data_IF_267843407296
#
_entry.id   IF_267843407296
#
_cell.length_a   1.000
_cell.length_b   1.000
_cell.length_c   1.000
_cell.angle_alpha   90.00
_cell.angle_beta   90.00
_cell.angle_gamma   90.00
#
_symmetry.space_group_name_H-M   'P 1'
#
loop_
_entity.id
_entity.type
_entity.pdbx_description
1 polymer ?
#
# COMPACT_ATOMS: atom_id res chain seq x y z
N UNK A 1 96.61 -18.94 -20.14
CA UNK A 1 96.07 -18.02 -19.79
C UNK A 1 94.69 -18.60 -19.83
N UNK A 2 94.93 -19.45 -20.71
CA UNK A 2 93.58 -20.19 -21.61
C UNK A 2 92.77 -21.04 -20.56
N UNK A 3 93.20 -21.47 -19.28
CA UNK A 3 93.09 -22.92 -18.17
C UNK A 3 91.89 -22.01 -17.20
N UNK A 4 91.93 -20.90 -16.94
CA UNK A 4 90.66 -20.03 -16.45
C UNK A 4 89.55 -19.82 -17.00
N UNK A 5 89.76 -19.96 -18.41
CA UNK A 5 88.34 -19.68 -18.93
C UNK A 5 87.43 -20.67 -19.31
N UNK A 6 87.83 -22.16 -18.98
CA UNK A 6 87.05 -23.09 -18.88
C UNK A 6 86.46 -23.50 -17.69
N UNK A 7 87.20 -22.91 -16.28
CA UNK A 7 86.42 -23.17 -15.15
C UNK A 7 85.36 -21.88 -14.79
N UNK A 8 85.12 -21.14 -15.62
CA UNK A 8 84.20 -20.11 -16.24
C UNK A 8 83.02 -20.36 -16.56
N UNK A 9 83.24 -21.61 -17.53
CA UNK A 9 82.41 -22.07 -18.25
C UNK A 9 81.14 -23.54 -18.02
N UNK A 10 81.78 -23.59 -16.72
CA UNK A 10 81.09 -24.70 -15.79
C UNK A 10 80.32 -24.41 -15.01
N UNK A 11 80.60 -22.59 -14.59
CA UNK A 11 79.47 -22.41 -13.36
C UNK A 11 78.07 -21.84 -13.81
N UNK A 12 77.86 -21.72 -15.18
CA UNK A 12 76.82 -21.07 -15.65
C UNK A 12 75.44 -21.98 -15.92
N UNK A 13 75.50 -23.35 -15.57
CA UNK A 13 74.80 -23.83 -15.85
C UNK A 13 73.52 -24.73 -15.05
N UNK A 14 74.05 -24.29 -13.35
CA UNK A 14 73.25 -24.86 -12.33
C UNK A 14 72.09 -24.23 -12.06
N UNK A 15 71.81 -23.04 -12.40
CA UNK A 15 70.89 -21.79 -12.08
C UNK A 15 69.31 -21.84 -12.71
N UNK A 16 69.25 -22.72 -13.33
CA UNK A 16 67.98 -22.67 -14.27
C UNK A 16 66.72 -23.98 -13.96
N UNK A 17 66.72 -24.52 -12.63
CA UNK A 17 66.12 -25.24 -12.96
C UNK A 17 65.00 -25.36 -10.96
N UNK A 18 64.46 -24.66 -10.74
CA UNK A 18 63.36 -24.42 -9.67
C UNK A 18 62.60 -22.82 -9.79
N UNK A 19 61.77 -22.69 -10.84
CA UNK A 19 60.70 -22.34 -10.55
C UNK A 19 59.44 -23.10 -10.67
N UNK A 20 59.18 -23.63 -10.63
CA UNK A 20 57.13 -24.33 -10.87
C UNK A 20 56.35 -22.91 -11.49
N UNK A 21 56.58 -23.20 -12.72
CA UNK A 21 55.93 -22.72 -13.87
C UNK A 21 54.31 -22.29 -12.79
N UNK A 22 53.57 -20.97 -13.03
CA UNK A 22 52.25 -21.24 -12.48
C UNK A 22 51.27 -21.65 -13.28
N UNK A 23 50.44 -22.45 -13.04
CA UNK A 23 49.49 -23.14 -13.32
C UNK A 23 48.90 -22.13 -14.25
N UNK A 24 48.87 -22.78 -16.07
CA UNK A 24 48.39 -21.25 -16.55
C UNK A 24 46.80 -20.97 -16.18
N UNK A 25 46.58 -19.51 -16.17
CA UNK A 25 45.77 -19.22 -15.46
C UNK A 25 44.26 -19.30 -16.61
N UNK A 26 43.12 -19.63 -15.63
CA UNK A 26 42.49 -20.07 -16.74
C UNK A 26 42.02 -18.70 -17.32
N UNK A 27 41.99 -18.85 -18.40
CA UNK A 27 41.53 -18.12 -19.80
C UNK A 27 40.01 -17.04 -19.42
N UNK A 28 40.66 -15.74 -19.48
CA UNK A 28 39.50 -14.97 -19.14
C UNK A 28 38.35 -15.31 -19.52
N UNK A 29 37.24 -15.66 -19.07
CA UNK A 29 35.64 -16.17 -19.09
C UNK A 29 35.20 -14.92 -19.94
N UNK A 30 35.55 -14.15 -20.74
CA UNK A 30 35.22 -12.80 -20.58
C UNK A 30 33.39 -12.83 -21.83
N UNK A 31 32.99 -14.15 -22.24
CA UNK A 31 31.57 -14.65 -22.70
C UNK A 31 30.95 -14.94 -22.34
N UNK A 32 31.60 -15.67 -21.12
CA UNK A 32 30.65 -16.76 -20.39
C UNK A 32 29.97 -16.00 -19.33
N UNK A 33 30.34 -14.82 -18.49
CA UNK A 33 29.76 -14.51 -17.32
C UNK A 33 28.61 -13.64 -18.24
N UNK A 34 29.00 -12.84 -19.32
CA UNK A 34 28.25 -11.75 -19.46
C UNK A 34 26.61 -12.46 -20.21
N UNK A 35 27.02 -14.21 -21.17
CA UNK A 35 26.05 -14.96 -22.26
C UNK A 35 25.07 -14.95 -20.39
N UNK A 36 24.96 -15.72 -19.57
CA UNK A 36 24.62 -15.97 -18.38
C UNK A 36 23.94 -14.75 -17.58
N UNK A 37 24.34 -13.90 -17.03
CA UNK A 37 23.85 -13.03 -17.36
C UNK A 37 22.83 -12.07 -18.32
N UNK A 38 22.89 -12.07 -18.98
CA UNK A 38 21.70 -11.54 -19.93
C UNK A 38 20.89 -12.97 -20.14
N UNK A 39 20.77 -13.79 -19.88
CA UNK A 39 20.01 -14.57 -20.01
C UNK A 39 18.95 -14.88 -18.63
N UNK A 40 19.47 -14.35 -17.90
CA UNK A 40 18.68 -14.06 -16.61
C UNK A 40 17.85 -12.89 -16.71
N UNK A 41 18.24 -11.99 -17.43
CA UNK A 41 17.79 -10.68 -18.12
C UNK A 41 16.32 -11.33 -18.56
N UNK A 42 17.28 -11.85 -19.88
CA UNK A 42 16.15 -12.50 -20.70
C UNK A 42 14.70 -12.92 -20.08
N UNK A 43 14.94 -13.81 -19.10
CA UNK A 43 14.06 -14.53 -18.29
C UNK A 43 13.24 -13.93 -17.68
N UNK A 44 13.70 -12.66 -16.91
CA UNK A 44 13.10 -11.71 -16.09
C UNK A 44 12.11 -10.68 -17.23
N UNK A 45 12.42 -10.58 -18.93
CA UNK A 45 12.09 -9.70 -19.17
C UNK A 45 10.67 -10.48 -20.58
N UNK A 46 10.74 -11.88 -20.32
CA UNK A 46 10.33 -12.48 -20.95
C UNK A 46 9.18 -13.75 -20.38
N UNK A 47 9.36 -13.81 -19.06
CA UNK A 47 8.68 -14.50 -18.17
C UNK A 47 7.06 -13.99 -17.37
N UNK A 48 7.06 -14.80 -16.15
CA UNK A 48 5.83 -14.33 -15.73
C UNK A 48 5.65 -12.52 -14.93
N UNK A 49 6.87 -12.09 -14.68
CA UNK A 49 6.92 -10.61 -14.13
C UNK A 49 6.57 -10.17 -15.52
N UNK A 50 6.93 -10.19 -16.42
CA UNK A 50 6.39 -9.11 -17.60
C UNK A 50 4.32 -9.40 -17.69
N UNK A 51 4.35 -10.64 -17.52
CA UNK A 51 2.88 -10.97 -17.73
C UNK A 51 2.05 -10.29 -16.54
N UNK A 52 3.04 -9.93 -15.08
CA UNK A 52 2.40 -9.56 -14.03
C UNK A 52 2.49 -8.16 -14.23
N UNK A 53 3.16 -7.25 -14.72
CA UNK A 53 3.01 -5.63 -15.22
C UNK A 53 2.21 -5.87 -16.15
N UNK A 54 1.93 -6.07 -17.58
CA UNK A 54 0.82 -6.16 -18.19
C UNK A 54 -0.56 -6.54 -17.70
N UNK A 55 -0.55 -7.14 -16.21
CA UNK A 55 -1.78 -7.26 -15.47
C UNK A 55 -2.29 -6.18 -14.98
N UNK A 56 -0.84 -5.76 -14.41
CA UNK A 56 -1.29 -4.78 -13.02
C UNK A 56 -1.81 -3.49 -14.11
N UNK A 57 -1.04 -2.88 -15.18
CA UNK A 57 -1.34 -2.19 -16.39
C UNK A 57 -2.30 -2.28 -16.74
N UNK A 58 -2.84 -3.05 -16.98
CA UNK A 58 -4.56 -3.30 -17.78
C UNK A 58 -5.48 -2.80 -16.64
N UNK A 59 -5.11 -3.41 -15.00
CA UNK A 59 -6.09 -3.10 -14.15
C UNK A 59 -6.11 -1.66 -13.70
N UNK A 60 -5.26 -0.65 -13.94
CA UNK A 60 -4.67 0.65 -13.41
C UNK A 60 -5.53 1.00 -14.56
N UNK A 61 -5.81 0.87 -15.73
CA UNK A 61 -6.06 1.89 -17.07
C UNK A 61 -7.79 1.34 -17.43
N UNK A 62 -8.07 -0.16 -16.68
CA UNK A 62 -9.48 -0.07 -15.97
C UNK A 62 -9.73 0.88 -14.92
N UNK A 63 -9.21 0.63 -13.64
CA UNK A 63 -9.42 1.54 -12.84
C UNK A 63 -8.94 3.39 -13.36
N UNK A 64 -8.48 3.97 -13.95
CA UNK A 64 -8.17 4.79 -14.37
C UNK A 64 -9.23 5.34 -16.17
N UNK A 65 -9.84 4.33 -16.26
CA UNK A 65 -10.18 4.69 -17.42
C UNK A 65 -11.28 6.28 -17.30
N UNK A 66 -11.87 6.61 -18.57
CA UNK A 66 -12.42 7.70 -18.85
C UNK A 66 -13.62 7.73 -17.56
N UNK A 67 -14.24 6.40 -17.41
CA UNK A 67 -15.07 6.67 -16.52
C UNK A 67 -15.06 7.08 -15.16
N UNK A 68 -14.30 6.28 -14.77
CA UNK A 68 -13.90 6.49 -13.13
C UNK A 68 -13.44 7.76 -12.62
N UNK A 69 -12.34 8.01 -14.03
CA UNK A 69 -11.83 9.71 -14.20
C UNK A 69 -13.16 10.90 -14.21
N UNK A 70 -14.30 10.25 -14.58
CA UNK A 70 -14.99 11.59 -15.18
C UNK A 70 -15.91 11.72 -13.99
N UNK A 71 -15.91 10.57 -13.24
CA UNK A 71 -16.90 10.19 -11.98
C UNK A 71 -16.33 10.56 -10.99
N UNK A 72 -14.95 10.17 -10.76
CA UNK A 72 -14.37 11.33 -9.17
C UNK A 72 -14.47 12.45 -9.60
N UNK A 73 -13.71 13.27 -11.13
CA UNK A 73 -13.90 14.78 -11.12
C UNK A 73 -15.27 15.46 -11.12
N UNK A 74 -15.96 14.73 -11.16
CA UNK A 74 -17.61 15.60 -11.07
C UNK A 74 -17.91 15.25 -8.93
N UNK A 75 -17.59 14.40 -8.89
CA UNK A 75 -17.48 14.12 -7.02
C UNK A 75 -16.67 15.33 -6.55
N UNK A 76 -15.85 15.70 -6.74
CA UNK A 76 -14.85 15.97 -6.43
C UNK A 76 -15.26 17.87 -7.03
N UNK A 77 -15.60 18.37 -7.72
CA UNK A 77 -16.20 19.40 -8.31
C UNK A 77 -18.14 19.57 -7.43
N UNK A 78 -18.52 18.58 -7.59
CA UNK A 78 -20.31 18.85 -6.96
C UNK A 78 -20.15 18.44 -5.52
N UNK A 79 -19.51 17.53 -4.82
CA UNK A 79 -19.75 17.15 -3.53
C UNK A 79 -18.49 17.60 -2.79
N UNK A 80 -17.21 17.72 -3.44
CA UNK A 80 -15.88 17.90 -2.04
C UNK A 80 -15.73 19.39 -1.97
N UNK A 81 -16.58 20.56 -2.29
CA UNK A 81 -16.39 21.77 -1.59
C UNK A 81 -17.62 21.75 -0.39
N UNK A 82 -18.93 20.78 -0.21
CA UNK A 82 -19.65 20.66 0.78
C UNK A 82 -19.19 19.55 1.34
N UNK A 83 -17.97 18.81 1.32
CA UNK A 83 -17.98 17.71 2.44
C UNK A 83 -16.35 18.23 2.60
N UNK A 84 -16.75 18.86 3.70
CA UNK A 84 -15.52 19.68 4.85
C UNK A 84 -15.54 18.84 6.19
N UNK A 85 -14.42 18.67 6.64
CA UNK A 85 -14.23 17.86 7.95
C UNK A 85 -14.46 18.38 9.39
N UNK A 86 -15.42 20.10 9.25
CA UNK A 86 -16.30 20.36 9.81
C UNK A 86 -17.73 19.92 10.19
N UNK A 87 -18.06 19.89 8.88
CA UNK A 87 -19.34 19.38 7.95
C UNK A 87 -19.52 17.95 8.58
N UNK A 88 -18.40 16.73 8.69
CA UNK A 88 -18.65 15.43 8.39
C UNK A 88 -18.60 15.39 10.49
N UNK A 89 -17.68 16.08 10.78
CA UNK A 89 -18.06 16.19 12.49
C UNK A 89 -18.96 16.74 13.03
N UNK A 90 -19.90 17.51 12.34
CA UNK A 90 -21.34 18.04 13.29
C UNK A 90 -22.13 17.15 12.73
N UNK A 91 -22.52 16.21 11.57
CA UNK A 91 -22.96 15.39 10.77
C UNK A 91 -22.35 13.85 11.98
N UNK A 92 -21.59 13.48 12.17
CA UNK A 92 -21.40 12.57 13.27
C UNK A 92 -22.06 12.78 14.63
N UNK A 93 -21.69 14.25 15.04
CA UNK A 93 -22.54 14.40 16.40
C UNK A 93 -23.89 14.36 16.02
N UNK A 94 -24.23 14.59 15.44
CA UNK A 94 -25.84 14.77 15.26
C UNK A 94 -26.36 13.32 15.08
N UNK A 95 -25.44 12.45 14.46
CA UNK A 95 -25.96 10.97 14.39
C UNK A 95 -25.88 10.07 15.41
N UNK A 96 -24.51 10.52 16.03
CA UNK A 96 -24.45 10.23 17.44
C UNK A 96 -25.64 10.57 18.70
N UNK A 97 -26.02 11.84 18.61
CA UNK A 97 -26.85 12.58 19.46
C UNK A 97 -28.51 11.98 18.70
N UNK A 98 -28.95 11.86 17.86
CA UNK A 98 -29.91 11.07 17.09
C UNK A 98 -30.28 9.20 17.72
N UNK A 99 -28.89 9.21 17.75
CA UNK A 99 -28.84 7.34 17.66
C UNK A 99 -29.01 7.04 19.53
N UNK A 100 -28.73 8.39 20.65
CA UNK A 100 -28.58 7.64 22.00
C UNK A 100 -30.75 8.34 22.24
N UNK A 101 -31.11 9.53 21.41
CA UNK A 101 -32.34 10.06 21.93
C UNK A 101 -33.47 8.98 20.92
N UNK A 102 -32.95 8.32 19.83
CA UNK A 102 -33.85 7.01 19.05
C UNK A 102 -33.68 5.71 20.26
N UNK A 103 -33.14 5.23 21.20
CA UNK A 103 -32.97 4.32 21.64
C UNK A 103 -34.42 3.59 22.23
N UNK A 104 -34.82 2.50 21.73
CA UNK A 104 -35.96 2.20 22.53
C UNK A 104 -36.51 2.51 23.76
N UNK A 105 -35.70 2.63 25.02
CA UNK A 105 -36.20 2.90 26.32
C UNK A 105 -36.16 4.78 26.51
N UNK A 106 -35.46 4.97 25.46
CA UNK A 106 -35.84 6.56 25.36
C UNK A 106 -37.03 6.73 25.16
N UNK A 107 -36.97 6.44 23.80
CA UNK A 107 -38.60 6.64 23.05
C UNK A 107 -39.44 6.34 24.20
N UNK A 108 -39.83 5.06 24.43
CA UNK A 108 -40.54 4.65 25.38
C UNK A 108 -41.00 5.15 26.89
N UNK A 109 -40.00 5.75 27.41
CA UNK A 109 -40.15 6.77 28.48
C UNK A 109 -40.62 8.05 28.03
N UNK A 110 -40.08 8.44 27.23
CA UNK A 110 -40.50 9.83 26.54
C UNK A 110 -42.29 9.66 26.15
N UNK A 111 -42.74 8.97 25.63
CA UNK A 111 -44.27 8.54 24.94
C UNK A 111 -45.23 8.29 26.62
N UNK A 112 -44.06 7.25 27.38
CA UNK A 112 -45.13 7.08 28.94
C UNK A 112 -44.99 8.53 29.61
N UNK A 113 -44.28 9.37 29.52
CA UNK A 113 -44.30 10.76 30.17
C UNK A 113 -45.23 11.13 29.40
N UNK A 114 -45.34 11.72 28.15
CA UNK A 114 -46.28 12.03 27.42
C UNK A 114 -47.80 11.85 27.73
N UNK A 115 -47.93 10.34 28.01
CA UNK A 115 -49.09 9.70 27.85
C UNK A 115 -49.63 10.45 29.53
N UNK A 116 -48.66 10.04 30.34
CA UNK A 116 -48.85 10.69 31.72
C UNK A 116 -49.63 12.30 32.21
N UNK A 117 -49.01 12.83 30.99
CA UNK A 117 -49.25 14.62 30.89
C UNK A 117 -50.60 14.50 30.60
N UNK A 118 -50.77 13.80 29.08
CA UNK A 118 -52.20 14.11 29.14
C UNK A 118 -53.21 13.71 30.18
N UNK A 119 -52.81 12.55 30.56
CA UNK A 119 -53.88 12.07 31.80
C UNK A 119 -54.29 13.31 32.65
N UNK A 120 -52.93 13.73 33.22
CA UNK A 120 -52.89 14.65 34.64
C UNK A 120 -53.87 16.28 33.58
N UNK A 121 -53.56 16.19 32.83
CA UNK A 121 -54.47 17.85 31.80
C UNK A 121 -56.18 17.20 31.84
N UNK A 122 -56.27 15.79 31.56
CA UNK A 122 -57.56 15.61 31.92
C UNK A 122 -58.24 15.23 32.73
N UNK A 123 -57.53 15.13 34.23
CA UNK A 123 -57.62 15.21 35.24
C UNK A 123 -57.88 16.82 35.97
N UNK A 124 -57.10 17.89 35.35
CA UNK A 124 -57.37 19.17 35.93
C UNK A 124 -58.50 19.87 35.56
N UNK A 125 -58.80 19.51 33.71
CA UNK A 125 -59.98 19.79 33.07
C UNK A 125 -61.64 19.18 33.91
N UNK A 126 -61.29 18.02 34.32
CA UNK A 126 -62.46 17.45 35.13
C UNK A 126 -62.85 17.76 36.11
N UNK A 127 -61.56 18.29 37.44
CA UNK A 127 -61.90 19.50 37.91
C UNK A 127 -62.20 20.83 37.89
N UNK A 128 -61.84 21.31 37.17
CA UNK A 128 -62.70 22.69 36.82
C UNK A 128 -63.98 22.63 36.59
N UNK A 129 -64.47 21.85 35.57
CA UNK A 129 -65.76 21.13 35.77
C UNK A 129 -66.59 21.08 37.12
N UNK A 130 -65.98 19.64 37.98
CA UNK A 130 -66.30 19.62 38.86
C UNK A 130 -66.81 21.11 40.01
N UNK A 131 -66.25 21.79 39.64
CA UNK A 131 -65.85 23.10 40.98
C UNK A 131 -67.00 24.22 39.74
N UNK A 132 -67.44 24.19 38.54
CA UNK A 132 -68.32 25.09 38.23
C UNK A 132 -67.26 26.30 37.64
N UNK A 133 -66.28 26.29 37.23
CA UNK A 133 -65.12 26.94 37.05
C UNK A 133 -65.12 26.88 35.26
#
# INVERSE_FOLDING_TARGET
>A
MRFFVLISLLLFTVFAIANPEPAPAPDPQLGGDIGEKLQGIGEILSGEFLRQVQSVIRHVDELLDDKSTKATKNLLMTAGPAITPELLKKVSGLLDNGNKLLTPDFVDQTKNLIKKAGKLLDTVDALFEALGL
#
